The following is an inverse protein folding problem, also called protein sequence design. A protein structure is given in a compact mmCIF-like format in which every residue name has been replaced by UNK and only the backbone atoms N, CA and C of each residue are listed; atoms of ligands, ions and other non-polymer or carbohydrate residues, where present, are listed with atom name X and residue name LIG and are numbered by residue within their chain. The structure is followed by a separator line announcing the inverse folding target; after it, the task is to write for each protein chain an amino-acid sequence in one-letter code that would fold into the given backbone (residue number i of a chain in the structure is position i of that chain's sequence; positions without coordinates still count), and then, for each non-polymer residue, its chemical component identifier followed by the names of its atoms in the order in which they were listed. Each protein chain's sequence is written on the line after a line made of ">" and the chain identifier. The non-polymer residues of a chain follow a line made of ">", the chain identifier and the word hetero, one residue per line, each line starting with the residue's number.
data_IF_901364567858
#
_entry.id   IF_901364567858
#
_cell.length_a   1.000
_cell.length_b   1.000
_cell.length_c   1.000
_cell.angle_alpha   90.00
_cell.angle_beta   90.00
_cell.angle_gamma   90.00
#
_symmetry.space_group_name_H-M   'P 1'
#
loop_
_entity.id
_entity.type
_entity.pdbx_description
1 polymer ?
#
# COMPACT_ATOMS: atom_id res chain seq x y z
N UNK A 1 28.44 29.48 -59.29
CA UNK A 1 27.49 29.83 -60.43
C UNK A 1 26.30 28.53 -59.95
N UNK A 2 25.28 28.47 -60.23
CA UNK A 2 24.34 28.11 -59.62
C UNK A 2 22.68 27.28 -59.79
N UNK A 3 22.16 27.35 -59.15
CA UNK A 3 20.67 26.94 -59.33
C UNK A 3 20.44 25.44 -58.98
N UNK A 4 19.49 24.98 -58.08
CA UNK A 4 17.75 25.93 -57.92
C UNK A 4 17.41 25.12 -56.67
N UNK A 5 16.57 26.49 -55.87
CA UNK A 5 15.73 26.21 -55.06
C UNK A 5 14.14 25.40 -55.78
N UNK A 6 13.51 24.42 -54.39
CA UNK A 6 12.30 24.54 -54.38
C UNK A 6 11.76 23.56 -53.48
N UNK A 7 10.21 23.61 -52.69
CA UNK A 7 10.18 24.35 -52.03
C UNK A 7 9.56 23.87 -50.60
N UNK A 8 9.34 24.59 -49.75
CA UNK A 8 9.28 24.31 -48.55
C UNK A 8 7.50 23.43 -48.22
N UNK A 9 7.89 22.39 -47.55
CA UNK A 9 6.23 21.96 -47.24
C UNK A 9 5.94 22.18 -46.01
N UNK A 10 5.29 22.81 -45.03
CA UNK A 10 4.78 22.80 -43.47
C UNK A 10 3.40 21.81 -43.32
N UNK A 11 4.83 20.79 -42.62
CA UNK A 11 3.80 18.92 -42.18
C UNK A 11 3.42 19.76 -41.05
N UNK A 12 1.85 20.16 -40.86
CA UNK A 12 1.03 20.16 -39.94
C UNK A 12 1.21 18.93 -38.94
N UNK A 13 1.39 19.34 -37.64
CA UNK A 13 0.87 18.62 -36.67
C UNK A 13 -0.34 17.52 -36.98
N UNK A 14 -0.09 16.57 -36.89
CA UNK A 14 -1.37 15.16 -36.32
C UNK A 14 -1.19 15.73 -35.10
N UNK A 15 -2.48 16.08 -34.61
CA UNK A 15 -2.54 16.12 -33.40
C UNK A 15 -3.49 15.22 -32.58
N UNK A 16 -3.24 14.48 -31.40
CA UNK A 16 -3.99 13.51 -30.83
C UNK A 16 -5.19 13.30 -30.14
N UNK A 17 -6.28 14.14 -30.95
CA UNK A 17 -7.57 14.51 -31.35
C UNK A 17 -8.20 13.86 -32.24
N UNK A 18 -7.84 13.26 -33.11
CA UNK A 18 -8.37 12.18 -33.98
C UNK A 18 -8.32 10.57 -33.91
N UNK A 19 -8.05 10.38 -33.00
CA UNK A 19 -7.91 8.82 -32.23
C UNK A 19 -9.16 8.87 -31.65
N UNK A 20 -9.50 9.46 -30.76
CA UNK A 20 -10.70 9.53 -30.09
C UNK A 20 -12.23 9.45 -30.91
N UNK A 21 -12.25 9.55 -31.81
CA UNK A 21 -12.84 10.08 -32.78
C UNK A 21 -13.50 8.72 -33.78
N UNK A 22 -12.62 7.63 -33.64
CA UNK A 22 -12.70 5.87 -34.37
C UNK A 22 -13.23 5.28 -33.94
N UNK A 23 -13.23 5.16 -32.54
CA UNK A 23 -14.40 4.70 -32.26
C UNK A 23 -16.01 4.53 -31.81
N UNK A 24 -16.07 5.54 -33.06
CA UNK A 24 -17.84 5.94 -32.27
C UNK A 24 -18.00 5.32 -33.49
N UNK A 25 -17.63 4.87 -34.66
CA UNK A 25 -18.11 4.60 -36.13
C UNK A 25 -18.04 3.04 -36.66
N UNK A 26 -18.67 2.32 -35.79
CA UNK A 26 -18.09 1.03 -35.68
C UNK A 26 -19.58 -0.33 -34.98
N UNK A 27 -20.59 0.29 -35.97
CA UNK A 27 -21.35 -0.48 -35.27
C UNK A 27 -22.70 -0.71 -36.80
N UNK A 28 -22.70 -2.74 -36.84
CA UNK A 28 -23.61 -3.00 -37.87
C UNK A 28 -23.65 -3.19 -39.32
N UNK A 29 -23.13 -4.01 -39.50
CA UNK A 29 -23.63 -4.55 -40.63
C UNK A 29 -23.00 -6.31 -40.58
N UNK A 30 -23.96 -7.32 -40.22
CA UNK A 30 -23.08 -8.85 -40.03
C UNK A 30 -24.00 -9.04 -41.67
N UNK A 31 -23.84 -9.98 -42.45
CA UNK A 31 -24.63 -10.39 -43.43
C UNK A 31 -25.83 -11.64 -43.09
N UNK A 32 -27.25 -11.67 -43.37
CA UNK A 32 -27.66 -12.78 -43.25
C UNK A 32 -28.15 -13.89 -43.73
N UNK A 33 -27.24 -14.83 -43.29
CA UNK A 33 -27.55 -16.14 -43.82
C UNK A 33 -28.77 -16.93 -43.21
N UNK A 34 -29.64 -16.66 -44.08
CA UNK A 34 -30.97 -17.82 -44.48
C UNK A 34 -30.79 -19.09 -43.81
N UNK A 35 -31.15 -19.25 -42.70
CA UNK A 35 -31.82 -20.52 -41.76
C UNK A 35 -32.89 -21.69 -41.92
N UNK A 36 -33.14 -22.16 -42.56
CA UNK A 36 -34.67 -23.09 -42.81
C UNK A 36 -34.95 -23.00 -41.25
N UNK A 37 -36.69 -23.23 -41.61
CA UNK A 37 -37.31 -23.29 -40.34
C UNK A 37 -37.44 -24.65 -39.60
N UNK A 38 -37.50 -24.30 -38.30
CA UNK A 38 -37.61 -25.68 -37.66
C UNK A 38 -38.91 -25.14 -36.12
N UNK A 39 -39.59 -25.97 -36.02
CA UNK A 39 -40.66 -25.52 -35.89
C UNK A 39 -40.90 -25.08 -34.05
N UNK A 40 -41.82 -24.22 -33.87
CA UNK A 40 -41.63 -23.99 -32.09
C UNK A 40 -41.93 -24.60 -31.28
N UNK A 41 -41.02 -24.98 -30.75
CA UNK A 41 -40.66 -25.52 -29.55
C UNK A 41 -41.25 -25.00 -27.90
N UNK A 42 -42.42 -25.90 -27.48
CA UNK A 42 -42.85 -25.34 -26.45
C UNK A 42 -41.91 -24.21 -25.46
N UNK A 43 -41.60 -22.91 -25.15
CA UNK A 43 -41.01 -22.50 -24.47
C UNK A 43 -41.86 -22.72 -22.92
N UNK A 44 -40.91 -23.71 -22.39
CA UNK A 44 -40.77 -23.58 -20.63
C UNK A 44 -40.78 -22.74 -20.03
N UNK A 45 -41.52 -22.33 -19.33
CA UNK A 45 -41.91 -21.47 -17.90
C UNK A 45 -40.41 -20.98 -17.58
N UNK A 46 -39.95 -20.16 -17.79
CA UNK A 46 -38.46 -19.77 -17.13
C UNK A 46 -38.56 -19.46 -15.14
N UNK A 47 -38.15 -20.20 -14.53
CA UNK A 47 -38.37 -20.43 -13.26
C UNK A 47 -38.60 -19.23 -12.60
N UNK A 48 -39.35 -18.43 -11.68
CA UNK A 48 -39.11 -17.13 -11.50
C UNK A 48 -38.01 -16.93 -10.72
N UNK A 49 -37.25 -15.89 -11.42
CA UNK A 49 -36.21 -14.72 -10.69
C UNK A 49 -36.51 -14.77 -9.35
N UNK A 50 -35.45 -15.19 -8.87
CA UNK A 50 -35.57 -15.15 -7.03
C UNK A 50 -35.72 -13.40 -6.72
N UNK A 51 -36.77 -12.85 -6.12
CA UNK A 51 -37.28 -11.29 -5.78
C UNK A 51 -35.77 -11.18 -5.36
N UNK A 52 -35.41 -10.09 -6.04
CA UNK A 52 -34.43 -9.18 -6.16
C UNK A 52 -34.12 -8.98 -4.50
N UNK A 53 -32.97 -8.92 -3.98
CA UNK A 53 -32.69 -9.24 -2.96
C UNK A 53 -32.92 -7.71 -2.55
N UNK A 54 -33.37 -6.75 -1.20
CA UNK A 54 -33.43 -5.86 -1.29
C UNK A 54 -32.22 -5.08 -1.22
N UNK A 55 -32.11 -4.09 -1.96
CA UNK A 55 -30.98 -2.93 -2.26
C UNK A 55 -30.89 -2.35 -1.18
N UNK A 56 -30.13 -2.66 -0.53
CA UNK A 56 -29.76 -2.24 1.02
C UNK A 56 -29.41 -0.69 0.82
N UNK A 57 -30.11 0.30 0.96
CA UNK A 57 -29.81 1.44 0.96
C UNK A 57 -28.51 2.03 1.48
N UNK A 58 -27.52 2.34 0.58
CA UNK A 58 -26.38 3.12 0.73
C UNK A 58 -26.50 4.10 1.71
N UNK A 59 -25.49 3.60 3.04
CA UNK A 59 -25.88 4.75 3.98
C UNK A 59 -24.37 5.53 3.74
N UNK A 60 -24.68 6.48 3.90
CA UNK A 60 -23.23 7.88 3.91
C UNK A 60 -22.55 8.16 4.93
N UNK A 61 -21.67 8.27 4.91
CA UNK A 61 -20.30 7.82 4.47
C UNK A 61 -20.32 6.39 4.64
N UNK A 62 -19.58 5.75 3.58
CA UNK A 62 -19.89 3.71 3.40
C UNK A 62 -18.68 3.42 4.54
N UNK A 63 -19.23 3.03 5.69
CA UNK A 63 -17.92 2.18 6.64
C UNK A 63 -18.69 0.57 6.41
N UNK A 64 -16.99 -0.18 6.22
CA UNK A 64 -17.20 -1.33 6.42
C UNK A 64 -16.90 -2.01 7.66
N UNK A 65 -17.51 -2.91 8.12
CA UNK A 65 -16.68 -3.55 9.17
C UNK A 65 -16.77 -5.35 9.24
N UNK A 66 -16.42 -5.80 10.21
CA UNK A 66 -16.63 -7.55 10.28
C UNK A 66 -16.17 -8.09 8.90
N UNK A 67 -16.97 -9.12 8.62
CA UNK A 67 -16.44 -10.00 7.30
C UNK A 67 -16.64 -8.76 6.15
N UNK A 68 -16.84 -7.54 5.68
CA UNK A 68 -17.10 -6.80 4.96
C UNK A 68 -15.89 -6.56 4.30
N UNK A 69 -14.95 -6.20 5.14
CA UNK A 69 -13.19 -5.98 4.79
C UNK A 69 -12.28 -6.65 4.13
N UNK A 70 -13.32 -8.20 3.98
CA UNK A 70 -12.24 -9.18 3.55
C UNK A 70 -11.58 -9.32 2.05
N UNK A 71 -12.72 -8.42 1.00
CA UNK A 71 -12.38 -8.29 -0.42
C UNK A 71 -12.04 -6.53 -0.70
N UNK A 72 -11.80 -5.84 0.26
CA UNK A 72 -11.22 -4.56 0.08
C UNK A 72 -9.90 -4.01 -0.39
N UNK A 73 -9.84 -3.36 -1.32
CA UNK A 73 -8.48 -2.80 -1.89
C UNK A 73 -8.50 -1.24 -2.39
N UNK A 74 -8.66 -0.58 -1.67
CA UNK A 74 -8.13 0.63 -1.88
C UNK A 74 -6.77 1.34 -3.06
N UNK A 75 -6.98 1.62 -4.46
CA UNK A 75 -6.12 2.09 -4.54
C UNK A 75 -5.00 3.19 -4.24
N UNK A 76 -4.06 2.98 -3.91
CA UNK A 76 -2.61 4.50 -3.60
C UNK A 76 -1.94 4.29 -5.14
N UNK A 77 -1.47 5.75 -5.50
CA UNK A 77 -0.80 5.53 -6.84
C UNK A 77 -1.60 6.39 -7.56
N UNK A 78 -0.90 7.78 -7.99
CA UNK A 78 -1.18 8.85 -9.20
C UNK A 78 -1.79 8.26 -10.15
N UNK A 79 -2.44 8.90 -11.28
CA UNK A 79 -2.72 8.62 -12.43
C UNK A 79 -1.73 8.00 -13.27
N UNK A 80 -1.62 7.13 -14.03
CA UNK A 80 -0.54 6.45 -14.69
C UNK A 80 0.87 5.90 -13.84
N UNK A 81 1.20 6.38 -12.81
CA UNK A 81 2.14 5.65 -11.60
C UNK A 81 1.96 4.52 -11.33
N UNK A 82 1.09 3.80 -11.46
CA UNK A 82 0.91 2.26 -10.98
C UNK A 82 0.02 2.55 -9.76
N UNK A 83 0.23 1.76 -8.78
CA UNK A 83 -0.58 1.73 -7.46
C UNK A 83 0.13 0.49 -6.16
N UNK A 84 -0.48 0.95 -4.99
CA UNK A 84 -0.54 -0.06 -4.49
C UNK A 84 -1.84 -0.27 -3.33
N UNK A 85 -2.21 -1.04 -3.10
CA UNK A 85 -3.73 -1.65 -2.20
C UNK A 85 -3.38 -1.47 -0.98
N UNK A 86 -3.97 -0.41 -0.71
CA UNK A 86 -4.63 -0.60 0.99
C UNK A 86 -5.78 -1.82 0.63
N UNK A 87 -5.75 -2.92 2.29
CA UNK A 87 -6.83 -3.60 2.25
C UNK A 87 -7.62 -3.06 3.28
N UNK A 88 -8.56 -3.96 3.64
CA UNK A 88 -9.66 -4.17 4.25
C UNK A 88 -9.20 -4.17 5.56
N UNK A 89 -8.36 -4.42 5.94
CA UNK A 89 -7.94 -4.77 7.85
C UNK A 89 -6.65 -3.58 8.14
N UNK A 90 -6.33 -2.59 6.73
CA UNK A 90 -4.91 -1.64 7.06
C UNK A 90 -4.18 -2.54 6.27
N UNK A 91 -3.79 -3.16 5.77
CA UNK A 91 -2.95 -4.46 5.11
C UNK A 91 -2.72 -3.15 3.97
N UNK A 92 -1.45 -3.64 3.59
CA UNK A 92 -0.98 -3.39 2.26
C UNK A 92 -0.82 -4.62 1.67
N UNK A 93 -1.50 -4.57 -0.18
CA UNK A 93 -1.47 -5.71 -0.87
C UNK A 93 -1.29 -5.19 -2.26
N UNK A 94 -1.12 -6.05 -3.21
CA UNK A 94 -1.46 -6.00 -4.67
C UNK A 94 -0.68 -4.71 -5.21
N UNK A 95 0.54 -5.24 -5.53
CA UNK A 95 1.39 -4.10 -5.83
C UNK A 95 1.42 -3.76 -6.85
N UNK A 96 0.87 -2.89 -8.08
CA UNK A 96 1.11 -2.68 -9.56
C UNK A 96 2.15 -1.26 -9.72
N UNK A 97 3.30 -1.69 -9.27
CA UNK A 97 4.31 -1.00 -9.76
C UNK A 97 5.09 -1.21 -10.47
N UNK A 98 5.51 -2.95 -10.46
CA UNK A 98 6.48 -3.18 -11.89
C UNK A 98 6.09 -3.15 -13.33
N UNK A 99 4.90 -2.32 -13.89
CA UNK A 99 4.78 -2.07 -15.22
C UNK A 99 4.28 -3.25 -15.98
N UNK A 100 3.98 -4.45 -15.29
CA UNK A 100 3.01 -5.28 -15.86
C UNK A 100 1.96 -5.71 -15.01
N UNK A 101 0.70 -6.76 -15.14
CA UNK A 101 0.03 -7.56 -14.62
C UNK A 101 0.60 -8.06 -13.45
N UNK A 102 0.68 -7.74 -11.96
CA UNK A 102 1.11 -8.20 -11.24
C UNK A 102 -0.13 -8.78 -9.95
N UNK A 103 -1.26 -8.98 -10.44
CA UNK A 103 -2.51 -9.49 -9.40
C UNK A 103 -1.84 -10.21 -8.68
N UNK A 104 -2.02 -9.67 -6.79
CA UNK A 104 -1.84 -10.64 -5.91
C UNK A 104 -0.53 -10.35 -5.52
N UNK A 105 0.69 -9.99 -6.18
CA UNK A 105 1.90 -9.77 -5.66
C UNK A 105 2.04 -8.37 -4.46
N UNK A 106 3.18 -9.01 -4.06
CA UNK A 106 3.82 -7.90 -3.61
C UNK A 106 5.14 -8.56 -2.43
N UNK A 107 6.11 -7.77 -1.68
CA UNK A 107 6.81 -8.10 -1.07
C UNK A 107 6.61 -9.13 -0.12
N UNK A 108 8.01 -9.98 0.10
CA UNK A 108 7.23 -11.00 1.36
C UNK A 108 7.23 -10.15 2.91
N UNK A 109 7.57 -9.11 3.05
CA UNK A 109 6.93 -8.02 4.26
C UNK A 109 6.98 -6.59 3.55
N UNK A 110 6.01 -5.97 4.08
CA UNK A 110 5.30 -4.62 4.03
C UNK A 110 4.32 -4.70 5.28
N UNK A 111 4.89 -4.10 6.56
CA UNK A 111 3.64 -3.78 7.62
C UNK A 111 4.81 -2.80 8.24
N UNK A 112 3.18 -1.78 8.87
CA UNK A 112 3.18 -1.10 10.20
C UNK A 112 3.22 -2.35 11.02
N UNK A 113 4.36 -1.41 12.66
CA UNK A 113 4.07 -1.67 13.72
C UNK A 113 4.43 -0.65 14.57
N UNK A 114 3.39 -0.97 15.54
CA UNK A 114 3.41 0.04 16.65
C UNK A 114 3.78 -0.79 18.14
N UNK A 115 4.39 0.02 18.79
CA UNK A 115 5.12 -0.08 20.23
C UNK A 115 4.69 0.86 20.87
N UNK A 116 4.01 0.49 22.70
CA UNK A 116 4.03 1.78 23.28
C UNK A 116 4.03 1.89 24.99
N UNK A 117 4.16 2.16 25.37
CA UNK A 117 4.69 2.53 27.30
C UNK A 117 4.19 3.60 27.74
N UNK A 118 3.11 3.66 28.65
CA UNK A 118 2.57 4.21 29.55
C UNK A 118 3.25 3.84 30.78
N UNK A 119 3.92 5.08 31.05
CA UNK A 119 5.14 5.31 32.31
C UNK A 119 6.15 3.95 32.22
N UNK A 120 5.75 3.38 33.71
CA UNK A 120 6.51 2.21 34.15
C UNK A 120 5.53 0.91 33.51
N UNK A 121 4.70 1.12 32.79
CA UNK A 121 4.20 -0.54 32.62
C UNK A 121 4.69 -1.19 31.55
N UNK A 122 4.14 -2.41 31.68
CA UNK A 122 4.60 -2.97 30.38
C UNK A 122 4.28 -2.26 29.10
N UNK A 123 5.28 -2.55 28.27
CA UNK A 123 5.26 -1.61 26.52
C UNK A 123 4.19 -2.76 25.99
N UNK A 124 3.71 -2.44 25.26
CA UNK A 124 3.01 -3.47 23.94
C UNK A 124 3.22 -3.13 22.91
N UNK A 125 3.61 -3.95 21.82
CA UNK A 125 3.48 -4.14 21.03
C UNK A 125 2.38 -5.08 19.82
N UNK A 126 2.05 -4.51 18.41
CA UNK A 126 0.95 -4.88 18.05
C UNK A 126 1.72 -4.38 16.34
N UNK A 127 1.52 -5.54 14.99
CA UNK A 127 1.22 -4.68 13.86
C UNK A 127 0.18 -4.02 13.72
N UNK A 128 0.19 -2.79 13.13
CA UNK A 128 -0.77 -1.78 12.54
C UNK A 128 -1.56 -2.32 11.48
N UNK A 129 -2.16 -3.63 11.64
CA UNK A 129 -3.76 -4.20 11.02
C UNK A 129 -4.25 -4.97 11.69
N UNK A 130 -5.20 -4.91 11.67
CA UNK A 130 -6.32 -5.87 11.59
C UNK A 130 -6.15 -7.36 11.94
N UNK A 131 -6.81 -8.60 12.83
CA UNK A 131 -6.03 -9.43 12.79
C UNK A 131 -6.88 -10.15 11.29
N UNK A 132 -6.08 -11.42 10.49
CA UNK A 132 -6.17 -11.75 9.51
C UNK A 132 -7.42 -12.84 9.41
N UNK A 133 -8.29 -12.50 8.62
CA UNK A 133 -9.68 -13.28 8.52
C UNK A 133 -9.71 -14.70 7.75
N UNK A 134 -10.90 -15.36 8.35
CA UNK A 134 -10.26 -16.70 7.71
C UNK A 134 -10.78 -16.55 6.28
N UNK A 135 -10.51 -17.30 5.68
CA UNK A 135 -9.91 -18.95 5.27
C UNK A 135 -8.48 -18.79 6.04
N UNK A 136 -7.76 -19.58 6.86
CA UNK A 136 -6.71 -20.02 7.27
C UNK A 136 -6.47 -20.93 6.25
N UNK A 137 -6.35 -20.84 4.95
CA UNK A 137 -6.01 -21.95 4.23
C UNK A 137 -4.53 -21.93 3.60
N UNK A 138 -4.32 -23.07 2.62
CA UNK A 138 -3.21 -23.06 2.02
C UNK A 138 -2.20 -24.17 2.35
N UNK A 139 -1.27 -24.51 1.40
CA UNK A 139 -0.42 -25.76 1.92
C UNK A 139 0.92 -25.44 3.27
N UNK A 140 0.87 -24.20 3.44
CA UNK A 140 1.49 -23.76 4.47
C UNK A 140 0.60 -22.81 5.60
N UNK A 141 -0.83 -23.13 5.38
CA UNK A 141 -1.85 -22.52 6.37
C UNK A 141 -1.29 -20.89 5.58
N UNK A 142 -1.07 -20.18 6.74
CA UNK A 142 -1.16 -18.21 6.73
C UNK A 142 0.36 -18.27 6.22
N UNK A 143 1.58 -19.44 6.11
CA UNK A 143 2.91 -19.19 5.85
C UNK A 143 3.76 -18.36 6.87
N UNK A 144 4.54 -17.78 6.32
CA UNK A 144 5.53 -16.72 7.10
C UNK A 144 5.31 -14.69 6.63
N UNK A 145 5.17 -15.37 5.67
CA UNK A 145 5.17 -13.55 4.71
C UNK A 145 3.97 -12.77 5.46
N UNK A 146 4.91 -11.49 5.61
CA UNK A 146 3.74 -10.12 6.29
C UNK A 146 3.62 -10.51 7.79
N UNK A 147 4.09 -11.66 8.43
CA UNK A 147 4.42 -11.86 9.85
C UNK A 147 2.92 -12.43 10.30
N UNK A 148 2.36 -13.17 10.05
CA UNK A 148 1.12 -13.93 10.69
C UNK A 148 0.83 -14.29 12.28
N UNK A 149 2.29 -14.48 12.48
CA UNK A 149 2.34 -14.89 14.00
C UNK A 149 2.43 -13.88 15.09
N UNK A 150 2.65 -12.55 14.58
CA UNK A 150 2.85 -11.54 15.16
C UNK A 150 1.36 -10.81 15.77
N UNK A 151 1.39 -10.50 17.37
CA UNK A 151 0.09 -9.81 17.61
C UNK A 151 -0.73 -8.70 16.67
N UNK A 152 -1.53 -8.79 16.65
CA UNK A 152 -2.56 -7.71 15.35
C UNK A 152 -3.53 -7.06 16.78
N UNK A 153 -3.96 -5.97 16.02
CA UNK A 153 -5.05 -5.30 16.35
C UNK A 153 -6.32 -5.63 16.28
N UNK A 154 -6.81 -5.90 17.58
CA UNK A 154 -8.27 -6.99 17.30
C UNK A 154 -9.04 -6.91 16.34
N UNK A 155 -9.78 -5.38 16.09
CA UNK A 155 -10.28 -5.23 14.49
C UNK A 155 -10.45 -4.02 14.11
N UNK A 156 -11.13 -3.23 13.33
CA UNK A 156 -11.05 -1.86 12.69
C UNK A 156 -12.17 -1.66 11.52
N UNK A 157 -12.37 -0.48 11.75
CA UNK A 157 -13.53 0.13 10.68
C UNK A 157 -12.51 0.45 9.69
N UNK A 158 -13.31 0.72 8.31
CA UNK A 158 -12.56 1.26 7.06
C UNK A 158 -14.12 2.10 6.43
N UNK A 159 -13.59 3.09 6.55
CA UNK A 159 -14.63 4.38 5.82
C UNK A 159 -13.53 4.59 4.63
N UNK A 160 -13.99 4.12 3.37
CA UNK A 160 -13.65 4.66 1.98
C UNK A 160 -14.18 5.88 0.95
N UNK A 161 -13.66 7.05 0.59
CA UNK A 161 -13.56 7.90 0.02
C UNK A 161 -12.82 8.32 -1.04
N UNK A 162 -12.79 7.80 -2.22
CA UNK A 162 -11.29 8.34 -2.94
C UNK A 162 -11.38 9.66 -3.43
N UNK A 163 -10.34 10.51 -3.28
CA UNK A 163 -9.17 9.76 -3.29
C UNK A 163 -8.44 9.53 -1.65
N UNK A 164 -9.25 9.35 -0.59
CA UNK A 164 -8.90 9.20 1.00
C UNK A 164 -9.55 7.87 1.42
N UNK A 165 -8.93 7.21 2.19
CA UNK A 165 -9.75 6.35 2.86
C UNK A 165 -8.82 6.36 4.78
N UNK A 166 -9.80 5.74 5.28
CA UNK A 166 -9.69 5.92 6.73
C UNK A 166 -9.97 4.65 7.46
N UNK A 167 -8.74 4.12 8.33
CA UNK A 167 -9.25 2.91 8.91
C UNK A 167 -8.66 3.24 10.33
N UNK A 168 -9.82 2.95 11.11
CA UNK A 168 -10.40 3.00 12.92
C UNK A 168 -9.74 1.81 12.72
N UNK A 169 -9.24 1.71 14.09
CA UNK A 169 -8.36 0.60 14.46
C UNK A 169 -9.22 0.55 16.08
N UNK A 170 -9.22 -0.88 16.17
CA UNK A 170 -9.83 -1.28 18.01
C UNK A 170 -9.13 -2.41 18.09
N UNK A 171 -8.40 -1.95 19.74
CA UNK A 171 -7.52 -3.00 20.46
C UNK A 171 -8.07 -2.69 21.88
N UNK A 172 -8.93 -3.27 22.38
CA UNK A 172 -9.16 -2.79 23.98
C UNK A 172 -8.44 -2.89 24.99
N UNK A 173 -7.03 -3.81 24.57
CA UNK A 173 -5.55 -3.63 25.59
C UNK A 173 -4.62 -2.35 25.14
N UNK A 174 -4.77 -1.78 24.05
CA UNK A 174 -3.76 -0.81 23.66
C UNK A 174 -4.13 0.52 24.49
N UNK A 175 -3.33 1.32 25.06
CA UNK A 175 -3.83 2.23 25.63
C UNK A 175 -4.34 3.60 25.16
N UNK A 176 -4.00 3.77 23.79
CA UNK A 176 -3.49 4.66 22.61
C UNK A 176 -4.83 3.90 21.53
N UNK A 177 -5.67 5.37 21.33
CA UNK A 177 -6.71 4.64 20.53
C UNK A 177 -5.82 5.05 18.66
N UNK A 178 -6.11 4.55 17.80
CA UNK A 178 -4.85 4.37 16.46
C UNK A 178 -5.76 4.25 14.96
N UNK A 179 -5.69 5.78 14.76
CA UNK A 179 -6.06 5.64 12.90
C UNK A 179 -5.60 5.44 12.04
N UNK A 180 -5.26 5.30 11.02
CA UNK A 180 -4.72 5.27 9.68
C UNK A 180 -5.58 6.34 8.70
N UNK A 181 -5.22 6.96 7.88
CA UNK A 181 -5.73 7.98 7.07
C UNK A 181 -4.90 7.84 5.83
N UNK A 182 -5.10 7.13 4.63
CA UNK A 182 -4.24 7.26 3.75
C UNK A 182 -4.92 7.75 2.23
N UNK A 183 -3.99 8.02 1.49
CA UNK A 183 -4.13 8.51 0.39
C UNK A 183 -3.56 9.18 -0.78
N UNK A 184 -3.64 9.31 -2.01
CA UNK A 184 -2.93 9.57 -3.16
C UNK A 184 -3.28 11.35 -3.23
N UNK A 185 -2.20 12.83 -3.35
CA UNK A 185 -2.15 13.60 -3.74
C UNK A 185 -3.41 13.81 -5.12
N UNK A 186 -4.67 14.13 -5.12
CA UNK A 186 -5.28 14.27 -6.57
C UNK A 186 -5.98 15.25 -6.16
N UNK A 187 -5.29 16.17 -7.12
CA UNK A 187 -5.33 17.94 -7.27
C UNK A 187 -6.29 18.14 -8.63
N UNK A 188 -7.33 18.10 -8.58
CA UNK A 188 -8.23 18.53 -10.01
C UNK A 188 -7.58 19.70 -10.36
N UNK A 189 -7.44 19.33 -12.18
CA UNK A 189 -6.79 19.80 -13.14
C UNK A 189 -5.65 20.20 -12.60
N UNK A 190 -4.59 19.37 -11.81
CA UNK A 190 -3.19 19.78 -11.39
C UNK A 190 -2.89 18.38 -12.10
N UNK A 191 -2.45 17.94 -13.02
CA UNK A 191 -2.05 16.85 -13.72
C UNK A 191 -0.47 16.02 -13.19
N UNK A 192 0.34 17.60 -13.02
CA UNK A 192 1.62 16.23 -12.21
C UNK A 192 1.39 16.45 -10.99
N UNK A 193 0.89 16.72 -10.19
CA UNK A 193 0.49 16.36 -8.62
C UNK A 193 -0.35 15.28 -8.26
N UNK A 194 -1.31 15.40 -9.44
CA UNK A 194 -2.22 13.90 -9.68
C UNK A 194 -1.38 12.84 -10.09
N UNK A 195 -0.26 12.76 -10.70
CA UNK A 195 0.04 11.59 -11.48
C UNK A 195 1.75 11.32 -10.81
N UNK A 196 1.53 11.89 -9.04
CA UNK A 196 3.03 11.02 -8.64
C UNK A 196 2.82 9.84 -7.98
N UNK A 197 4.17 9.13 -8.50
CA UNK A 197 4.17 8.10 -7.76
C UNK A 197 3.99 7.91 -6.23
N UNK A 198 2.96 8.34 -5.49
CA UNK A 198 3.16 8.05 -3.57
C UNK A 198 2.21 7.89 -3.42
N UNK A 199 2.01 6.61 -1.96
CA UNK A 199 0.84 6.41 -1.05
C UNK A 199 1.63 7.44 0.25
N UNK A 200 0.46 8.22 0.95
CA UNK A 200 0.57 9.06 2.35
C UNK A 200 -0.15 7.78 2.86
N UNK A 201 0.45 7.67 4.35
CA UNK A 201 0.04 6.93 5.13
C UNK A 201 0.03 7.35 6.47
N UNK A 202 -0.53 8.42 7.17
CA UNK A 202 -0.61 9.37 8.12
C UNK A 202 -1.51 8.14 9.03
N UNK A 203 -0.40 7.92 10.63
CA UNK A 203 -1.01 6.75 11.61
C UNK A 203 -1.53 8.31 12.52
N UNK A 204 -2.43 8.63 13.07
CA UNK A 204 -2.93 9.15 13.84
C UNK A 204 -2.76 8.20 15.08
N UNK A 205 -1.91 8.75 16.76
CA UNK A 205 -2.29 8.06 17.56
C UNK A 205 -2.59 8.99 18.60
N UNK A 206 -3.92 9.25 19.38
CA UNK A 206 -4.38 9.70 20.49
C UNK A 206 -3.93 9.04 21.77
N UNK A 207 -3.79 9.90 22.79
CA UNK A 207 -3.67 9.24 24.03
C UNK A 207 -4.94 9.13 25.08
N UNK A 208 -5.87 8.55 24.95
CA UNK A 208 -7.21 9.05 26.04
C UNK A 208 -6.80 9.35 27.18
N UNK A 209 -5.33 8.49 27.92
CA UNK A 209 -5.18 8.80 29.07
C UNK A 209 -4.76 9.15 30.48
N UNK A 210 -4.49 9.34 31.40
CA UNK A 210 -4.46 10.62 32.33
C UNK A 210 -3.05 10.82 32.47
N UNK A 211 -2.27 10.37 31.59
CA UNK A 211 -0.55 10.27 31.65
C UNK A 211 -0.01 10.02 30.70
N UNK A 212 1.41 10.95 30.14
CA UNK A 212 2.17 11.04 28.73
C UNK A 212 1.87 9.75 28.49
N UNK A 213 2.08 8.84 27.35
CA UNK A 213 2.74 7.86 26.70
C UNK A 213 3.80 8.05 26.05
N UNK A 214 4.31 6.95 26.03
CA UNK A 214 5.22 7.18 24.63
C UNK A 214 4.79 5.99 23.50
N UNK A 215 5.11 6.67 22.48
CA UNK A 215 4.81 5.54 21.13
C UNK A 215 5.34 5.61 20.02
N UNK A 216 5.97 4.43 20.09
CA UNK A 216 7.00 4.57 18.27
C UNK A 216 5.72 3.67 17.61
N UNK A 217 5.81 3.88 15.69
CA UNK A 217 5.88 3.37 14.83
C UNK A 217 6.78 3.06 14.31
N UNK A 218 7.25 1.65 13.80
CA UNK A 218 8.04 1.15 12.33
C UNK A 218 7.52 0.74 11.26
N UNK A 219 7.93 1.11 10.29
CA UNK A 219 7.60 0.39 9.03
C UNK A 219 8.51 -0.17 8.42
N UNK A 220 8.68 -1.49 7.95
CA UNK A 220 9.34 -3.05 7.44
C UNK A 220 8.69 -2.95 5.89
N UNK A 221 9.96 -2.72 4.80
CA UNK A 221 9.55 -3.41 3.15
C UNK A 221 10.62 -4.22 2.90
N UNK A 222 10.70 -4.96 2.66
CA UNK A 222 11.00 -5.81 1.75
C UNK A 222 11.50 -5.41 0.32
N UNK A 223 13.02 -4.95 0.19
CA UNK A 223 13.24 -3.79 -0.87
C UNK A 223 12.43 -4.50 -1.98
N UNK A 224 12.04 -3.89 -2.72
CA UNK A 224 11.25 -4.38 -4.35
C UNK A 224 11.44 -3.86 -5.31
N UNK A 225 13.22 -2.99 -5.57
CA UNK A 225 13.67 -2.87 -6.57
C UNK A 225 14.53 -4.00 -7.16
N UNK A 226 14.05 -4.46 -8.76
CA UNK A 226 14.56 -5.33 -9.16
C UNK A 226 14.10 -6.77 -9.23
N UNK A 227 12.73 -6.39 -8.45
CA UNK A 227 11.60 -7.75 -7.86
C UNK A 227 12.30 -9.06 -8.93
N UNK A 228 12.69 -9.66 -8.41
CA UNK A 228 12.62 -11.19 -9.09
C UNK A 228 13.84 -11.84 -8.80
N UNK A 229 14.98 -10.93 -8.64
CA UNK A 229 16.57 -11.15 -7.97
C UNK A 229 16.27 -11.63 -6.75
N UNK A 230 17.19 -12.43 -6.55
CA UNK A 230 17.90 -12.05 -5.50
C UNK A 230 18.30 -11.24 -4.22
N UNK A 231 17.77 -11.62 -2.87
CA UNK A 231 18.32 -10.47 -2.00
C UNK A 231 19.63 -9.54 -1.52
N UNK A 232 20.47 -10.89 -1.91
CA UNK A 232 21.94 -10.02 -2.25
C UNK A 232 22.69 -9.36 -3.09
N UNK A 233 21.20 -8.90 -3.88
CA UNK A 233 21.38 -7.73 -4.68
C UNK A 233 21.11 -6.55 -4.59
N UNK A 234 19.85 -6.82 -3.91
CA UNK A 234 19.45 -5.16 -3.27
C UNK A 234 20.00 -4.61 -1.93
N UNK A 235 20.03 -2.93 -2.60
CA UNK A 235 20.31 -2.30 -1.31
C UNK A 235 19.62 -0.88 -0.83
N UNK A 236 19.53 -0.84 0.75
CA UNK A 236 19.09 0.29 1.02
C UNK A 236 19.72 1.13 1.93
N UNK A 237 19.64 2.48 1.61
CA UNK A 237 20.45 3.71 1.97
C UNK A 237 19.92 4.47 3.19
N UNK A 238 20.01 4.42 4.20
CA UNK A 238 19.17 5.62 5.03
C UNK A 238 20.20 7.03 4.43
N UNK A 239 18.81 7.88 4.33
CA UNK A 239 18.46 9.65 4.29
C UNK A 239 17.86 10.06 5.24
N UNK A 240 18.69 11.46 5.26
CA UNK A 240 17.70 12.47 5.89
C UNK A 240 17.76 13.96 5.72
N UNK A 241 16.92 14.25 5.14
CA UNK A 241 16.88 15.78 5.18
C UNK A 241 15.88 17.09 6.04
N UNK A 242 15.95 18.40 5.52
CA UNK A 242 14.99 19.04 5.88
C UNK A 242 13.44 18.17 6.77
N UNK A 243 12.96 17.98 7.80
CA UNK A 243 11.79 17.36 7.60
C UNK A 243 11.77 15.63 7.38
N UNK A 244 12.13 15.25 7.17
CA UNK A 244 11.84 14.06 6.55
C UNK A 244 13.69 12.58 7.36
N UNK A 245 13.35 11.75 7.12
CA UNK A 245 14.04 10.41 7.20
C UNK A 245 13.20 9.18 5.93
N UNK A 246 14.77 8.31 5.73
CA UNK A 246 14.07 7.25 4.50
C UNK A 246 15.29 6.72 4.74
N UNK A 247 14.70 5.66 4.13
CA UNK A 247 15.77 4.40 3.13
C UNK A 247 15.41 4.45 1.56
N UNK A 248 16.21 4.71 1.07
CA UNK A 248 16.24 4.58 -0.47
C UNK A 248 16.40 3.33 -0.68
N UNK A 249 15.54 2.33 -1.38
CA UNK A 249 15.90 1.02 -2.09
C UNK A 249 15.59 0.56 -3.17
N UNK A 250 17.28 0.49 -3.75
CA UNK A 250 17.40 -0.20 -5.10
C UNK A 250 18.47 -1.03 -5.01
N UNK A 251 18.07 -1.80 -6.60
CA UNK A 251 19.12 -2.59 -6.58
C UNK A 251 20.19 -1.95 -8.21
N UNK A 252 21.77 -1.66 -7.78
CA UNK A 252 22.73 -1.55 -8.34
C UNK A 252 23.01 -2.50 -9.51
N UNK A 253 22.66 -3.51 -9.69
CA UNK A 253 23.10 -4.29 -10.55
C UNK A 253 21.83 -4.73 -12.03
N UNK A 254 20.72 -3.65 -11.76
CA UNK A 254 20.25 -3.30 -13.60
C UNK A 254 20.63 -2.58 -13.93
N UNK A 255 20.63 -2.74 -15.23
CA UNK A 255 20.89 -1.78 -16.36
C UNK A 255 20.10 -0.63 -16.21
N UNK A 256 20.36 0.89 -16.50
CA UNK A 256 19.32 1.78 -16.78
C UNK A 256 18.30 1.82 -17.45
N UNK A 257 17.85 1.10 -18.54
CA UNK A 257 17.08 0.74 -19.39
C UNK A 257 16.08 -0.55 -19.47
N UNK A 258 16.46 -1.58 -18.42
CA UNK A 258 15.60 -2.35 -17.37
C UNK A 258 14.28 -1.90 -17.03
N UNK A 259 13.44 -2.25 -17.62
CA UNK A 259 11.78 -2.14 -16.84
C UNK A 259 11.28 -2.35 -15.38
N UNK A 260 12.21 -2.80 -15.10
CA UNK A 260 12.37 -2.99 -13.27
C UNK A 260 13.19 -2.29 -12.79
N UNK A 261 14.68 -1.72 -13.43
CA UNK A 261 15.03 -0.81 -13.12
C UNK A 261 14.37 0.50 -12.43
N UNK A 262 14.53 1.14 -11.57
CA UNK A 262 14.14 2.06 -10.12
C UNK A 262 14.53 2.13 -8.93
N UNK A 263 13.57 2.68 -8.30
CA UNK A 263 13.77 3.01 -7.00
C UNK A 263 12.83 3.06 -5.87
N UNK A 264 12.73 2.55 -4.80
CA UNK A 264 11.54 2.52 -3.90
C UNK A 264 12.24 3.67 -2.67
N UNK A 265 11.21 4.40 -2.43
CA UNK A 265 11.31 5.02 -0.97
C UNK A 265 10.45 4.58 0.03
N UNK A 266 10.92 4.29 1.46
CA UNK A 266 10.26 4.17 2.68
C UNK A 266 10.63 5.17 3.51
N UNK A 267 9.84 6.33 3.55
CA UNK A 267 9.78 7.75 4.29
C UNK A 267 9.52 7.84 4.99
N UNK A 268 9.60 8.84 6.86
CA UNK A 268 8.75 9.17 7.03
C UNK A 268 8.88 10.87 7.50
N UNK A 269 7.76 11.20 7.96
CA UNK A 269 7.83 13.15 8.19
C UNK A 269 8.59 13.19 9.61
N UNK A 270 9.22 13.89 9.78
CA UNK A 270 9.62 14.09 10.97
C UNK A 270 9.30 15.46 11.82
N UNK A 271 8.33 16.58 11.48
CA UNK A 271 7.83 17.75 11.44
C UNK A 271 7.06 16.81 12.94
N UNK A 272 7.47 17.77 13.86
CA UNK A 272 6.72 17.99 15.20
C UNK A 272 7.82 17.24 16.08
N UNK A 273 8.91 16.75 15.72
CA UNK A 273 10.18 16.06 16.85
C UNK A 273 10.31 14.75 16.88
N UNK A 274 10.75 13.79 17.99
CA UNK A 274 10.87 12.72 18.15
C UNK A 274 12.01 12.06 17.75
N UNK A 275 12.03 10.78 18.30
CA UNK A 275 14.04 10.33 17.48
C UNK A 275 13.51 8.82 16.29
N UNK A 276 14.70 9.46 15.75
CA UNK A 276 14.50 8.30 14.62
C UNK A 276 15.44 7.52 14.90
N UNK A 277 15.04 5.65 14.27
CA UNK A 277 15.71 4.72 14.18
C UNK A 277 15.42 4.09 13.05
N UNK A 278 16.59 3.06 12.80
CA UNK A 278 16.35 2.33 11.50
C UNK A 278 17.23 1.41 11.42
N UNK A 279 16.80 0.43 10.49
CA UNK A 279 17.69 -0.64 9.98
C UNK A 279 17.82 -0.71 8.61
N UNK A 280 18.94 -0.78 7.83
CA UNK A 280 18.98 -0.86 6.00
C UNK A 280 18.89 -2.24 5.95
N UNK A 281 18.48 -3.08 6.79
CA UNK A 281 18.42 -4.62 6.72
C UNK A 281 18.17 -5.37 8.07
N UNK A 282 16.57 -6.21 7.74
CA UNK A 282 16.96 -6.54 9.39
C UNK A 282 18.41 -7.97 8.91
N UNK A 283 18.94 -8.31 10.57
CA UNK A 283 19.63 -9.60 10.50
C UNK A 283 19.49 -10.71 9.22
N UNK A 284 20.31 -11.27 8.53
CA UNK A 284 20.89 -12.23 7.94
C UNK A 284 20.28 -13.53 8.56
N UNK A 285 19.05 -13.84 8.85
CA UNK A 285 18.98 -15.41 9.61
C UNK A 285 18.57 -16.36 8.41
N UNK A 286 18.77 -17.35 8.99
CA UNK A 286 18.25 -18.79 8.48
C UNK A 286 16.40 -19.19 8.40
N UNK A 287 15.88 -19.24 7.74
CA UNK A 287 14.18 -19.18 7.70
C UNK A 287 13.60 -18.06 7.78
N UNK A 288 12.46 -18.42 8.40
CA UNK A 288 11.44 -17.23 9.26
C UNK A 288 12.56 -16.39 10.90
N UNK A 289 13.26 -16.13 10.82
CA UNK A 289 14.39 -15.81 11.96
C UNK A 289 14.37 -14.39 11.78
N UNK A 290 14.36 -13.97 10.54
CA UNK A 290 14.27 -11.95 10.31
C UNK A 290 13.38 -11.63 11.41
N UNK A 291 12.12 -11.90 10.78
CA UNK A 291 11.09 -11.13 11.72
C UNK A 291 11.44 -11.29 13.39
N UNK A 292 11.65 -12.82 13.44
CA UNK A 292 11.62 -12.75 15.11
C UNK A 292 12.32 -11.54 15.75
N UNK A 293 13.78 -11.35 14.98
CA UNK A 293 15.12 -10.92 15.49
C UNK A 293 14.02 -9.36 15.59
N UNK A 294 13.83 -8.95 14.48
CA UNK A 294 13.00 -7.51 14.22
C UNK A 294 12.25 -7.20 15.40
N UNK A 295 11.28 -8.44 15.98
CA UNK A 295 10.15 -8.11 16.67
C UNK A 295 10.57 -7.90 18.26
N UNK A 296 11.57 -8.89 18.82
CA UNK A 296 12.26 -8.67 19.68
C UNK A 296 13.32 -7.71 19.84
N UNK A 297 13.72 -6.98 18.83
CA UNK A 297 14.25 -5.47 18.48
C UNK A 297 13.58 -4.51 18.95
N UNK A 298 12.66 -4.64 18.50
CA UNK A 298 11.73 -3.15 18.42
C UNK A 298 10.23 -3.27 19.63
N UNK A 299 10.29 -4.66 19.98
CA UNK A 299 9.12 -4.64 21.11
C UNK A 299 10.06 -4.41 22.51
N UNK A 300 11.16 -4.27 22.50
CA UNK A 300 12.04 -4.25 23.72
C UNK A 300 11.51 -2.78 24.60
N UNK A 301 11.81 -1.85 23.21
CA UNK A 301 11.84 -0.12 23.83
C UNK A 301 11.59 0.23 22.40
N UNK A 302 10.54 -0.13 21.45
CA UNK A 302 10.26 0.48 20.10
C UNK A 302 11.19 1.28 19.72
N UNK A 303 12.35 0.97 19.79
CA UNK A 303 13.75 1.54 18.99
C UNK A 303 14.02 0.67 17.49
N UNK A 304 14.92 0.77 16.99
CA UNK A 304 15.18 -0.11 15.85
C UNK A 304 17.06 -0.39 16.08
N UNK A 305 17.57 -1.28 16.10
CA UNK A 305 19.16 -1.39 16.26
C UNK A 305 19.78 -1.90 17.42
N UNK A 306 20.74 -2.55 17.41
CA UNK A 306 22.02 -1.98 16.44
C UNK A 306 21.61 -2.87 15.31
N UNK A 307 22.44 -2.69 14.31
CA UNK A 307 22.35 -3.11 12.97
C UNK A 307 23.13 -4.10 12.73
N UNK A 308 22.72 -5.34 12.22
CA UNK A 308 23.37 -6.89 12.36
C UNK A 308 24.67 -6.04 10.87
N UNK A 309 26.05 -7.07 10.71
CA UNK A 309 26.95 -6.89 9.89
C UNK A 309 26.19 -7.38 8.85
N UNK A 310 25.68 -8.80 8.36
CA UNK A 310 25.01 -9.21 7.65
C UNK A 310 23.86 -9.22 7.38
N UNK A 311 22.99 -8.39 6.43
CA UNK A 311 21.72 -7.89 6.28
C UNK A 311 21.04 -8.57 4.90
N UNK A 312 19.77 -8.89 5.50
CA UNK A 312 18.57 -8.98 4.61
C UNK A 312 18.36 -8.08 3.58
N UNK A 313 17.41 -7.60 2.47
CA UNK A 313 17.03 -6.75 1.96
C UNK A 313 15.81 -6.77 2.54
N UNK A 314 15.58 -6.66 3.72
CA UNK A 314 13.98 -5.32 4.69
C UNK A 314 14.41 -4.70 5.36
N UNK A 315 14.46 -3.85 5.05
CA UNK A 315 14.57 -2.74 5.58
C UNK A 315 13.54 -1.42 6.57
N UNK A 316 13.88 -1.04 7.50
CA UNK A 316 12.75 -0.83 8.52
C UNK A 316 12.98 0.88 9.03
N UNK A 317 12.51 1.62 9.07
CA UNK A 317 12.03 2.79 9.60
C UNK A 317 11.41 3.24 10.80
N UNK A 318 11.85 3.54 12.10
CA UNK A 318 11.33 4.33 13.08
C UNK A 318 11.02 5.55 13.45
N UNK A 319 9.69 6.05 14.01
CA UNK A 319 9.75 7.24 14.73
C UNK A 319 9.26 6.85 16.06
N UNK A 320 9.67 7.25 17.03
CA UNK A 320 9.12 7.61 18.46
C UNK A 320 8.89 9.01 18.72
N UNK A 321 7.84 9.11 19.80
CA UNK A 321 7.61 10.09 20.22
C UNK A 321 6.39 9.82 21.80
N UNK A 322 6.70 11.24 22.50
CA UNK A 322 5.84 11.49 23.49
C UNK A 322 4.87 12.01 23.07
N UNK A 323 3.75 11.52 23.94
CA UNK A 323 2.00 12.05 23.68
C UNK A 323 1.86 12.09 24.69
N UNK A 324 1.62 13.29 25.33
CA UNK A 324 1.11 13.96 26.54
C UNK A 324 -0.46 13.47 26.77
N UNK A 325 -0.64 13.22 28.31
CA UNK A 325 -2.44 13.23 28.58
C UNK A 325 -3.29 13.67 27.67
N UNK A 326 -4.29 13.28 27.34
CA UNK A 326 -5.17 13.40 26.26
C UNK A 326 -5.20 14.50 24.85
N UNK A 327 -3.73 13.54 24.77
CA UNK A 327 -2.63 14.75 23.54
C UNK A 327 -2.80 13.67 21.97
N UNK A 328 -2.56 14.03 20.96
CA UNK A 328 -2.19 13.46 19.59
C UNK A 328 -0.98 13.82 18.76
N UNK A 329 -0.69 12.54 18.46
CA UNK A 329 0.77 12.82 17.11
C UNK A 329 0.21 11.86 15.91
N UNK A 330 1.57 12.14 15.30
CA UNK A 330 0.97 11.63 13.70
C UNK A 330 2.20 11.57 13.46
N UNK A 331 2.04 10.30 12.86
CA UNK A 331 3.30 9.46 12.00
C UNK A 331 2.98 9.50 10.81
N UNK A 332 3.69 10.30 9.42
CA UNK A 332 3.11 10.30 8.51
C UNK A 332 4.34 9.46 7.99
N UNK A 333 4.01 8.66 6.81
CA UNK A 333 5.03 7.58 6.29
C UNK A 333 4.34 7.77 4.70
N UNK A 334 5.53 7.85 4.07
CA UNK A 334 5.36 8.35 2.34
C UNK A 334 5.91 6.75 1.39
N UNK A 335 5.63 6.37 0.75
CA UNK A 335 6.21 5.18 0.30
C UNK A 335 5.86 5.69 -1.58
N UNK A 336 7.23 6.02 -2.10
CA UNK A 336 6.98 6.14 -3.16
C UNK A 336 7.98 5.04 -4.31
N UNK A 337 8.08 5.07 -5.73
CA UNK A 337 8.73 4.78 -6.31
C UNK A 337 8.63 5.32 -8.17
#
# INVERSE_FOLDING_TARGET
>A
MPYSNGPRSNGRSKGRRNFLKTLAAGALSLPASSARGREPEQAEAKPPRPKSAHRLAIEYPRTFTGRQRAMLAFPLGGVGAGSISLGGRGQLKEWWIFNRPDQGKSPGYAFPAIWVQARTAKPLARILEARIMPPYEGPSGLGSENVPGMPRLASCALTGEFPLVRVDFEDSILPVRVALEAFTPFVPLEADDSGLPVAVLRYQVANPGASKVTASIAFSIENPAGEGDGAASRVNDFRQGEGFAGLLMRNPFRAAGDPLAGTFALSVLTGGGGKVTYLRGWPSARWWQGPLLFWNDFSADGELGPEAPVRSAVGSICLQREIRAGGKAEYTFLLSW
#
